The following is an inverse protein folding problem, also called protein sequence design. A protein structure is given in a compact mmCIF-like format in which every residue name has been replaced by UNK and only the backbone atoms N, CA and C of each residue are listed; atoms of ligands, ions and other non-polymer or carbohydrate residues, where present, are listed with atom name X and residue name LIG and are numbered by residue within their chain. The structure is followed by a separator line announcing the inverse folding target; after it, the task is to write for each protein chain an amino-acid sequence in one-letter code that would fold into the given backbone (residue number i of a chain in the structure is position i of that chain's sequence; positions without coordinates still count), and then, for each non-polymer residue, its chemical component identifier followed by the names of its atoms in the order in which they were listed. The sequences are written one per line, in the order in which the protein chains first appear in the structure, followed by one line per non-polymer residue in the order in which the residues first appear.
data_IF_907383551175
#
_entry.id   IF_907383551175
#
_cell.length_a   1.000
_cell.length_b   1.000
_cell.length_c   1.000
_cell.angle_alpha   90.00
_cell.angle_beta   90.00
_cell.angle_gamma   90.00
#
_symmetry.space_group_name_H-M   'P 1'
#
loop_
_entity.id
_entity.type
_entity.pdbx_description
1 polymer ?
#
# COMPACT_ATOMS: atom_id res chain seq x y z
N UNK A 1 -121.53 -9.84 -3.92
CA UNK A 1 -121.46 -9.07 -5.38
C UNK A 1 -119.88 -8.54 -6.05
N UNK A 2 -118.96 -9.51 -6.46
CA UNK A 2 -118.14 -9.44 -7.23
C UNK A 2 -117.23 -8.14 -7.35
N UNK A 3 -116.12 -8.29 -7.38
CA UNK A 3 -115.09 -9.09 -8.27
C UNK A 3 -113.84 -8.73 -8.01
N UNK A 4 -112.38 -9.61 -8.11
CA UNK A 4 -111.63 -9.85 -8.01
C UNK A 4 -111.06 -8.86 -9.10
N UNK A 5 -109.57 -8.46 -8.41
CA UNK A 5 -108.53 -8.14 -9.74
C UNK A 5 -107.35 -8.51 -8.76
N UNK A 6 -106.78 -9.55 -9.75
CA UNK A 6 -104.93 -9.20 -9.19
C UNK A 6 -104.54 -8.17 -9.03
N UNK A 7 -103.13 -8.10 -9.36
CA UNK A 7 -101.98 -7.19 -9.09
C UNK A 7 -101.21 -8.00 -9.33
N UNK A 8 -100.23 -7.87 -10.04
CA UNK A 8 -99.33 -8.72 -10.72
C UNK A 8 -97.69 -8.33 -10.12
N UNK A 9 -97.10 -9.32 -9.85
CA UNK A 9 -95.74 -9.42 -9.23
C UNK A 9 -94.93 -8.48 -10.15
N UNK A 10 -94.04 -7.39 -9.68
CA UNK A 10 -93.06 -7.05 -10.46
C UNK A 10 -91.39 -7.80 -9.87
N UNK A 11 -90.60 -7.60 -10.90
CA UNK A 11 -89.37 -8.54 -9.97
C UNK A 11 -88.14 -7.54 -9.54
N UNK A 12 -87.53 -7.24 -8.56
CA UNK A 12 -86.84 -6.48 -7.62
C UNK A 12 -85.26 -6.68 -8.85
N UNK A 13 -84.91 -5.90 -9.00
CA UNK A 13 -83.58 -5.77 -9.96
C UNK A 13 -82.53 -5.68 -8.53
N UNK A 14 -81.70 -7.17 -8.75
CA UNK A 14 -80.29 -7.48 -7.77
C UNK A 14 -79.55 -6.20 -8.24
N UNK A 15 -78.75 -5.68 -7.76
CA UNK A 15 -78.02 -4.28 -6.91
C UNK A 15 -76.83 -5.20 -6.76
N UNK A 16 -75.77 -5.99 -8.09
CA UNK A 16 -74.62 -6.15 -8.58
C UNK A 16 -73.68 -4.70 -7.30
N UNK A 17 -73.28 -5.64 -6.08
CA UNK A 17 -71.66 -4.81 -5.90
C UNK A 17 -71.05 -5.07 -6.09
N UNK A 18 -69.82 -4.22 -7.23
CA UNK A 18 -68.91 -3.99 -7.80
C UNK A 18 -68.12 -4.08 -6.35
N UNK A 19 -67.18 -5.08 -5.94
CA UNK A 19 -66.20 -4.52 -5.21
C UNK A 19 -64.84 -4.48 -5.79
N UNK A 20 -64.83 -3.33 -5.77
CA UNK A 20 -63.48 -2.39 -6.44
C UNK A 20 -62.28 -2.65 -5.12
N UNK A 21 -61.39 -4.19 -5.58
CA UNK A 21 -60.55 -4.20 -4.77
C UNK A 21 -59.22 -2.91 -5.45
N UNK A 22 -58.68 -2.12 -3.97
CA UNK A 22 -57.96 -1.32 -4.15
C UNK A 22 -56.34 -2.09 -3.93
N UNK A 23 -55.62 -3.41 -5.18
CA UNK A 23 -54.59 -3.31 -5.00
C UNK A 23 -53.74 -2.70 -4.99
N UNK A 24 -53.50 -2.13 -3.51
CA UNK A 24 -52.43 -1.59 -3.02
C UNK A 24 -51.08 -2.29 -3.44
N UNK A 25 -50.29 -1.33 -3.84
CA UNK A 25 -48.63 -1.12 -4.58
C UNK A 25 -48.16 -1.16 -3.23
N UNK A 26 -47.68 -2.12 -2.60
CA UNK A 26 -46.25 -1.58 -1.24
C UNK A 26 -44.94 -1.74 -2.63
N UNK A 27 -44.95 -0.38 -2.64
CA UNK A 27 -43.39 0.20 -2.90
C UNK A 27 -42.18 -0.69 -2.05
N UNK A 28 -42.10 -1.48 -2.51
CA UNK A 28 -40.46 -1.90 -1.65
C UNK A 28 -39.59 -0.84 -2.39
N UNK A 29 -39.16 -0.03 -1.30
CA UNK A 29 -37.29 0.76 -1.48
C UNK A 29 -36.07 -0.68 -2.21
N UNK A 30 -36.22 -0.55 -2.92
CA UNK A 30 -34.85 -0.93 -3.86
C UNK A 30 -33.75 -0.01 -3.32
N UNK A 31 -33.14 -0.61 -2.57
CA UNK A 31 -31.77 0.10 -2.12
C UNK A 31 -30.84 -0.42 -3.21
N UNK A 32 -31.05 0.53 -4.41
CA UNK A 32 -29.96 0.03 -5.11
C UNK A 32 -28.27 0.47 -3.74
N UNK A 33 -27.96 -0.47 -3.50
CA UNK A 33 -26.61 -0.32 -3.19
C UNK A 33 -25.85 -0.07 -4.80
N UNK A 34 -25.41 1.20 -4.52
CA UNK A 34 -23.93 1.61 -5.61
C UNK A 34 -22.90 0.71 -5.39
N UNK A 35 -23.32 -0.27 -6.12
CA UNK A 35 -21.63 -1.22 -6.29
C UNK A 35 -20.50 -0.55 -6.90
N UNK A 36 -19.87 0.68 -6.27
CA UNK A 36 -18.99 1.37 -7.23
C UNK A 36 -17.93 0.11 -7.33
N UNK A 37 -17.56 -0.31 -8.21
CA UNK A 37 -16.63 -1.47 -8.07
C UNK A 37 -15.50 -0.62 -7.92
N UNK A 38 -15.24 -0.31 -6.18
CA UNK A 38 -13.88 0.01 -6.21
C UNK A 38 -12.83 -0.05 -6.86
N UNK A 39 -11.84 0.85 -7.48
CA UNK A 39 -10.94 0.40 -8.84
C UNK A 39 -10.10 -0.17 -7.70
N UNK A 40 -9.47 -1.54 -8.39
CA UNK A 40 -8.68 -1.70 -7.28
C UNK A 40 -7.16 -1.16 -7.25
N UNK A 41 -6.70 -0.64 -6.28
CA UNK A 41 -5.12 -0.32 -6.51
C UNK A 41 -4.36 -1.03 -7.51
N UNK A 42 -3.25 -0.59 -7.98
CA UNK A 42 -2.21 -1.32 -8.41
C UNK A 42 -0.98 -1.64 -7.28
N UNK A 43 -1.06 -2.68 -7.70
CA UNK A 43 0.62 -3.25 -7.13
C UNK A 43 1.55 -2.97 -7.48
N UNK A 44 2.21 -2.56 -6.14
CA UNK A 44 3.56 -1.99 -6.20
C UNK A 44 4.60 -3.07 -7.19
N UNK A 45 5.30 -2.80 -8.10
CA UNK A 45 6.11 -3.34 -9.24
C UNK A 45 7.24 -4.50 -8.37
N UNK A 46 7.23 -5.44 -8.20
CA UNK A 46 8.66 -6.38 -7.68
C UNK A 46 9.77 -6.16 -7.96
N UNK A 47 10.84 -5.76 -7.79
CA UNK A 47 12.43 -5.54 -8.17
C UNK A 47 13.49 -6.71 -7.34
N UNK A 48 14.34 -6.87 -8.04
CA UNK A 48 15.17 -7.67 -7.63
C UNK A 48 15.89 -7.36 -6.71
N UNK A 49 15.57 -8.40 -5.43
CA UNK A 49 16.21 -8.03 -4.32
C UNK A 49 17.94 -8.10 -4.18
N UNK A 50 18.80 -8.19 -5.20
CA UNK A 50 19.85 -7.86 -5.33
C UNK A 50 21.10 -8.71 -4.30
N UNK A 51 22.14 -8.64 -4.54
CA UNK A 51 23.45 -9.46 -3.59
C UNK A 51 23.27 -9.30 -2.63
N UNK A 52 22.82 -7.73 -2.03
CA UNK A 52 23.22 -7.42 -0.56
C UNK A 52 22.39 -7.54 0.52
N UNK A 53 21.01 -8.37 0.17
CA UNK A 53 20.24 -8.93 1.27
C UNK A 53 21.02 -9.69 2.66
N UNK A 54 21.15 -9.65 4.10
CA UNK A 54 21.95 -9.73 4.82
C UNK A 54 21.66 -11.47 5.17
N UNK A 55 23.22 -11.90 4.66
CA UNK A 55 23.36 -13.89 5.00
C UNK A 55 22.92 -13.71 6.18
N UNK A 56 23.23 -13.30 7.22
CA UNK A 56 23.25 -12.90 8.54
C UNK A 56 22.36 -12.05 8.91
N UNK A 57 21.03 -11.65 10.07
CA UNK A 57 20.52 -11.02 10.31
C UNK A 57 21.83 -10.01 11.04
N UNK A 58 21.87 -8.89 10.89
CA UNK A 58 22.60 -8.18 12.40
C UNK A 58 21.73 -8.06 13.84
N UNK A 59 22.78 -8.15 14.62
CA UNK A 59 22.18 -7.81 16.05
C UNK A 59 20.95 -7.05 16.18
N UNK A 60 21.31 -5.48 15.83
CA UNK A 60 20.21 -4.62 15.60
C UNK A 60 19.92 -4.54 14.10
N UNK A 61 18.46 -4.75 14.54
CA UNK A 61 17.57 -5.00 13.62
C UNK A 61 16.61 -3.99 13.70
N UNK A 62 16.60 -2.76 14.13
CA UNK A 62 15.39 -1.60 14.72
C UNK A 62 15.84 -0.58 13.51
N UNK A 63 14.54 0.27 13.73
CA UNK A 63 14.02 1.24 12.41
C UNK A 63 14.97 2.29 12.22
N UNK A 64 15.56 2.53 13.07
CA UNK A 64 16.94 3.85 13.56
C UNK A 64 18.19 3.53 12.46
N UNK A 65 18.23 3.05 11.35
CA UNK A 65 19.57 2.93 10.81
C UNK A 65 20.93 3.47 11.18
N UNK A 66 20.66 4.44 11.49
CA UNK A 66 21.84 6.44 12.09
C UNK A 66 22.03 5.80 13.79
N UNK A 67 21.30 4.82 14.53
CA UNK A 67 21.58 4.78 15.58
C UNK A 67 22.05 2.98 15.69
N UNK A 68 22.98 2.63 16.76
CA UNK A 68 22.98 1.84 16.92
C UNK A 68 23.94 1.51 18.10
N UNK A 69 23.19 0.89 19.29
CA UNK A 69 23.68 1.33 20.65
C UNK A 69 23.95 2.62 21.30
N UNK A 70 25.48 3.20 21.60
CA UNK A 70 26.29 4.05 21.55
C UNK A 70 26.44 4.76 20.34
N UNK A 71 26.46 4.38 19.45
CA UNK A 71 27.05 4.43 18.08
C UNK A 71 26.48 5.88 17.06
N UNK A 72 26.77 6.37 16.50
CA UNK A 72 26.10 7.53 15.55
C UNK A 72 26.72 7.56 14.19
N UNK A 73 25.41 7.07 13.11
CA UNK A 73 26.09 7.37 12.32
C UNK A 73 25.63 9.38 11.19
N UNK A 74 26.93 10.01 11.28
CA UNK A 74 26.35 11.21 11.20
C UNK A 74 26.79 11.88 9.40
N UNK A 75 27.22 10.49 8.53
CA UNK A 75 27.13 11.23 7.15
C UNK A 75 26.41 10.64 6.62
N UNK A 76 26.32 11.80 5.25
CA UNK A 76 25.08 12.37 4.41
C UNK A 76 24.04 12.77 4.89
N UNK A 77 23.13 13.03 4.03
CA UNK A 77 21.89 13.47 4.31
C UNK A 77 20.47 12.37 5.22
N UNK A 78 20.35 12.92 6.45
CA UNK A 78 19.66 12.01 7.47
C UNK A 78 18.22 12.23 6.70
N UNK A 79 17.44 10.90 6.76
CA UNK A 79 16.26 11.10 6.29
C UNK A 79 15.21 10.21 6.92
N UNK A 80 13.81 11.05 7.00
CA UNK A 80 12.97 9.70 7.60
C UNK A 80 12.13 8.78 5.99
N UNK A 81 12.07 7.85 6.31
CA UNK A 81 11.14 6.95 4.94
C UNK A 81 9.94 6.38 5.54
N UNK A 82 9.02 6.88 5.25
CA UNK A 82 7.75 6.44 6.02
C UNK A 82 6.59 6.04 4.95
N UNK A 83 5.61 5.51 5.53
CA UNK A 83 4.73 5.21 3.96
C UNK A 83 3.58 4.21 5.05
N UNK A 84 2.95 3.26 4.05
CA UNK A 84 1.66 2.90 4.33
C UNK A 84 1.40 1.59 3.43
N UNK A 85 1.29 0.27 4.27
CA UNK A 85 1.07 -0.96 3.50
C UNK A 85 -0.87 -1.38 3.36
N UNK A 86 -1.02 -1.63 2.01
CA UNK A 86 -1.86 -1.75 2.38
C UNK A 86 -2.35 -2.99 1.01
N UNK A 87 -3.63 -3.49 0.93
CA UNK A 87 -3.96 -4.75 0.04
C UNK A 87 -4.41 -3.42 -1.38
N UNK A 88 -4.73 -4.53 -2.18
CA UNK A 88 -5.15 -3.94 -3.52
C UNK A 88 -6.43 -3.35 -3.49
N UNK A 89 -7.42 -3.67 -2.58
CA UNK A 89 -8.83 -3.86 -2.16
C UNK A 89 -8.76 -1.88 -1.11
N UNK A 90 -7.36 -1.31 -0.92
CA UNK A 90 -6.79 -0.29 -0.09
C UNK A 90 -7.26 -0.50 1.31
N UNK A 91 -7.31 -1.78 1.83
CA UNK A 91 -7.70 -1.97 3.15
C UNK A 91 -5.92 -2.43 3.75
N UNK A 92 -5.67 -1.62 5.14
CA UNK A 92 -4.60 -1.62 5.90
C UNK A 92 -4.22 -2.89 6.14
N UNK A 93 -2.55 -3.58 5.84
CA UNK A 93 -2.39 -5.05 6.13
C UNK A 93 -1.33 -4.55 7.75
N UNK A 94 -1.12 -5.05 8.35
CA UNK A 94 -1.58 -5.24 9.75
C UNK A 94 -0.74 -6.35 10.30
N UNK A 95 0.19 -6.58 11.06
CA UNK A 95 1.12 -7.43 12.28
C UNK A 95 2.21 -8.21 11.29
N UNK A 96 2.61 -7.73 10.01
CA UNK A 96 3.87 -7.40 9.51
C UNK A 96 4.92 -7.05 9.60
N UNK A 97 5.90 -7.13 8.59
CA UNK A 97 6.87 -6.07 9.09
C UNK A 97 7.57 -5.34 7.68
N UNK A 98 8.23 -4.39 7.59
CA UNK A 98 9.00 -3.94 6.19
C UNK A 98 10.24 -3.95 6.70
N UNK A 99 10.77 -4.60 6.00
CA UNK A 99 12.59 -4.74 5.98
C UNK A 99 13.18 -3.72 4.89
N UNK A 100 14.03 -2.91 5.68
CA UNK A 100 14.73 -1.70 4.26
C UNK A 100 16.10 -2.40 4.41
N UNK A 101 17.38 -2.28 3.47
CA UNK A 101 18.58 -2.02 3.15
C UNK A 101 19.14 -1.14 2.43
N UNK A 102 20.15 -0.93 2.35
CA UNK A 102 21.05 0.47 1.62
C UNK A 102 22.40 0.18 1.72
N UNK A 103 23.46 1.00 0.81
CA UNK A 103 24.39 0.92 1.39
C UNK A 103 24.47 2.07 2.20
N UNK A 104 25.75 2.48 2.48
CA UNK A 104 26.30 3.93 3.43
C UNK A 104 26.62 5.14 2.32
N UNK A 105 27.20 6.32 2.67
CA UNK A 105 27.25 7.52 2.16
C UNK A 105 28.42 7.09 1.28
N UNK A 106 29.15 5.77 1.46
CA UNK A 106 30.27 5.76 0.22
C UNK A 106 30.41 4.81 -0.52
N UNK A 107 28.62 4.09 -0.68
CA UNK A 107 28.10 3.20 -1.70
C UNK A 107 28.49 1.87 -1.12
N UNK A 108 28.50 1.40 0.03
CA UNK A 108 29.22 0.34 0.75
C UNK A 108 27.88 -0.37 1.59
N UNK A 109 27.79 -1.98 1.40
CA UNK A 109 26.83 -2.42 1.98
C UNK A 109 27.26 -3.62 3.36
N UNK A 110 26.99 -3.80 4.44
CA UNK A 110 27.09 -4.71 5.46
C UNK A 110 26.73 -5.79 4.83
N UNK A 111 27.73 -6.19 3.79
CA UNK A 111 27.55 -7.68 3.18
C UNK A 111 28.76 -8.11 2.87
N UNK A 112 29.46 -9.62 3.55
CA UNK A 112 30.63 -10.02 2.87
C UNK A 112 31.09 -9.59 1.10
N UNK A 113 29.84 -9.85 0.09
CA UNK A 113 30.10 -9.75 -0.87
C UNK A 113 30.74 -8.17 -1.51
N UNK A 114 30.20 -7.40 -0.85
CA UNK A 114 31.00 -6.43 -0.52
C UNK A 114 32.77 -5.85 -0.35
N UNK A 115 32.83 -7.10 0.28
CA UNK A 115 34.86 -6.78 0.76
C UNK A 115 34.59 -6.20 2.33
N UNK A 116 33.27 -6.31 3.20
CA UNK A 116 33.46 -5.70 4.70
C UNK A 116 34.27 -4.25 4.62
N UNK A 117 33.55 -3.27 3.90
CA UNK A 117 33.97 -1.81 4.28
C UNK A 117 33.30 -1.28 4.17
N UNK A 118 31.93 -1.15 4.70
CA UNK A 118 30.88 -0.51 4.81
C UNK A 118 30.59 0.37 6.67
N UNK A 119 30.37 1.54 6.83
CA UNK A 119 30.89 2.17 7.68
C UNK A 119 30.20 1.19 9.14
N UNK A 120 30.34 0.90 10.46
CA UNK A 120 30.36 0.30 11.41
C UNK A 120 29.24 0.73 12.45
N UNK A 121 29.27 2.42 11.92
CA UNK A 121 28.17 3.39 12.49
C UNK A 121 27.05 3.28 11.37
N UNK A 122 27.24 3.05 10.52
CA UNK A 122 25.20 2.86 9.82
C UNK A 122 25.15 1.41 10.05
N UNK A 123 23.70 1.13 10.24
CA UNK A 123 23.04 0.16 10.43
C UNK A 123 23.02 -0.45 8.95
N UNK A 124 22.76 0.36 7.95
CA UNK A 124 22.83 -0.40 6.58
C UNK A 124 21.42 -1.32 6.25
N UNK A 125 20.19 -2.08 7.36
CA UNK A 125 19.71 -2.79 6.97
C UNK A 125 18.63 -2.38 8.48
N UNK A 126 17.16 -2.77 8.62
CA UNK A 126 16.49 -2.24 9.25
C UNK A 126 14.96 -3.13 9.15
N UNK A 127 14.47 -2.93 10.00
CA UNK A 127 13.25 -3.44 10.05
C UNK A 127 11.85 -2.80 11.50
N UNK A 128 11.04 -2.53 10.52
CA UNK A 128 9.96 -2.01 11.55
C UNK A 128 8.62 -2.95 11.28
N UNK A 129 7.69 -3.08 12.42
CA UNK A 129 6.58 -3.57 12.59
C UNK A 129 5.47 -2.80 11.81
N UNK A 130 4.75 -3.29 10.85
CA UNK A 130 3.75 -2.45 10.11
C UNK A 130 2.52 -2.26 10.87
N UNK A 131 2.14 -0.99 11.65
CA UNK A 131 0.72 -0.94 12.94
C UNK A 131 -0.50 -1.12 12.23
N UNK A 132 -1.20 -0.68 13.12
CA UNK A 132 -2.86 -1.42 12.97
C UNK A 132 -3.75 -0.38 11.59
N UNK A 133 -3.22 0.80 11.19
CA UNK A 133 -3.30 1.69 10.40
C UNK A 133 -2.66 1.21 9.21
N UNK A 134 -1.73 0.50 9.10
CA UNK A 134 -0.71 0.17 7.82
C UNK A 134 0.80 0.54 7.67
N UNK A 135 0.58 1.46 8.46
CA UNK A 135 1.91 2.62 8.40
C UNK A 135 3.16 1.84 9.03
N UNK A 136 4.23 2.53 8.16
CA UNK A 136 5.64 2.07 8.76
C UNK A 136 6.93 2.95 8.89
N UNK A 137 7.74 2.95 9.33
CA UNK A 137 9.01 4.38 9.43
C UNK A 137 10.20 3.33 9.76
N UNK A 138 11.12 4.17 9.34
CA UNK A 138 12.82 4.55 9.43
C UNK A 138 12.90 5.72 9.53
N UNK A 139 14.00 5.85 10.79
CA UNK A 139 15.56 6.56 10.15
C UNK A 139 16.61 5.80 9.69
N UNK A 140 17.01 6.39 8.35
CA UNK A 140 18.13 6.45 7.14
C UNK A 140 18.66 7.43 7.31
N UNK A 141 19.09 7.44 5.94
CA UNK A 141 20.07 8.36 4.87
C UNK A 141 19.38 8.37 3.57
N UNK A 142 19.55 9.69 3.21
CA UNK A 142 19.36 9.66 1.81
C UNK A 142 20.18 8.84 0.65
N UNK A 143 19.65 7.67 0.13
CA UNK A 143 20.72 6.55 -0.42
C UNK A 143 21.35 7.16 -0.98
N UNK A 144 22.87 6.82 -0.99
CA UNK A 144 23.97 6.95 -2.09
C UNK A 144 23.86 5.85 -3.24
N UNK A 145 24.91 6.28 -4.48
CA UNK A 145 25.14 5.69 -5.54
C UNK A 145 25.91 4.80 -5.22
N UNK A 146 25.90 3.40 -5.91
CA UNK A 146 27.22 2.86 -5.56
C UNK A 146 27.29 1.77 -6.89
N UNK A 147 28.58 1.15 -7.84
CA UNK A 147 28.79 0.86 -8.86
C UNK A 147 28.17 0.85 -10.06
N UNK A 148 27.83 1.90 -9.85
CA UNK A 148 27.01 2.16 -11.58
C UNK A 148 25.41 2.30 -11.19
N UNK A 149 24.90 1.89 -9.98
CA UNK A 149 23.96 1.89 -10.11
C UNK A 149 22.94 2.92 -9.13
N UNK A 150 22.14 3.52 -9.76
CA UNK A 150 21.49 5.15 -9.17
C UNK A 150 21.03 4.49 -7.87
N UNK A 151 20.85 5.73 -6.48
CA UNK A 151 20.54 6.07 -5.68
C UNK A 151 19.09 5.18 -5.34
N UNK A 152 19.63 4.13 -4.12
CA UNK A 152 17.90 3.06 -3.73
C UNK A 152 18.39 3.06 -2.49
N UNK A 153 17.02 2.59 -2.02
CA UNK A 153 16.71 1.89 -0.74
C UNK A 153 15.75 0.22 -1.28
N UNK A 154 16.40 -0.87 -1.37
CA UNK A 154 15.98 -1.85 -1.24
C UNK A 154 14.68 -2.05 0.04
N UNK A 155 13.30 -2.47 -0.55
CA UNK A 155 12.45 -2.58 0.45
C UNK A 155 11.43 -3.77 0.51
N UNK A 156 11.24 -4.71 1.60
CA UNK A 156 10.96 -6.01 1.31
C UNK A 156 9.45 -6.01 2.57
N UNK A 157 8.45 -6.11 2.21
CA UNK A 157 7.01 -6.80 3.32
C UNK A 157 6.98 -7.94 3.67
N UNK A 158 6.71 -8.44 4.91
CA UNK A 158 6.96 -9.69 4.94
C UNK A 158 5.51 -10.12 6.05
N UNK A 159 5.00 -10.86 5.97
CA UNK A 159 4.00 -11.30 6.83
C UNK A 159 4.04 -12.46 7.36
N UNK A 160 4.53 -12.50 8.50
CA UNK A 160 4.84 -13.58 9.37
C UNK A 160 6.12 -14.29 8.52
N UNK A 161 6.09 -15.44 8.02
CA UNK A 161 7.09 -16.44 7.30
C UNK A 161 6.90 -15.88 5.49
N UNK A 162 5.73 -15.39 5.44
CA UNK A 162 5.51 -15.14 3.80
C UNK A 162 6.44 -13.98 3.79
N UNK A 163 6.75 -13.90 2.29
CA UNK A 163 7.26 -12.47 1.46
C UNK A 163 6.24 -12.03 0.44
N UNK A 164 5.64 -10.74 0.73
CA UNK A 164 4.36 -10.57 0.14
C UNK A 164 5.32 -9.79 -0.95
N UNK A 165 6.04 -9.01 -0.88
CA UNK A 165 6.68 -7.95 -2.06
C UNK A 165 8.28 -7.64 -1.48
N UNK A 166 9.56 -7.76 -2.69
CA UNK A 166 10.64 -7.49 -2.95
C UNK A 166 10.54 -6.38 -3.92
N UNK A 167 11.02 -5.13 -3.46
CA UNK A 167 11.34 -4.25 -4.66
C UNK A 167 12.60 -3.30 -4.21
N UNK A 168 12.37 -2.11 -4.57
CA UNK A 168 13.36 -0.83 -4.75
C UNK A 168 12.96 0.27 -4.95
N UNK A 169 12.87 1.45 -4.18
CA UNK A 169 12.75 2.33 -3.80
C UNK A 169 13.61 3.69 -4.55
N UNK A 170 13.00 4.13 -5.90
CA UNK A 170 14.73 5.06 -6.17
C UNK A 170 14.50 6.71 -6.03
N UNK A 171 15.48 7.39 -6.39
CA UNK A 171 15.68 9.07 -6.13
C UNK A 171 15.21 9.47 -7.10
N UNK A 172 13.69 10.52 -6.94
CA UNK A 172 13.33 11.63 -8.26
C UNK A 172 14.14 12.74 -8.07
N UNK A 173 14.45 12.41 -9.55
CA UNK A 173 15.65 13.90 -9.98
C UNK A 173 16.83 13.17 -9.88
N UNK A 174 17.48 12.35 -10.02
CA UNK A 174 18.55 11.79 -9.80
C UNK A 174 19.05 11.44 -10.81
N UNK A 175 20.74 12.18 -11.20
CA UNK A 175 21.27 11.67 -12.05
C UNK A 175 21.15 10.39 -12.83
N UNK A 176 21.73 9.55 -12.19
CA UNK A 176 22.26 8.25 -12.07
C UNK A 176 21.10 7.63 -12.70
N UNK A 177 19.89 7.74 -12.15
CA UNK A 177 18.39 7.26 -12.93
C UNK A 177 18.64 6.80 -14.40
N UNK A 178 19.07 7.76 -15.48
CA UNK A 178 18.85 7.19 -16.50
C UNK A 178 20.00 6.33 -17.08
N UNK A 179 21.19 6.28 -16.31
CA UNK A 179 22.27 5.41 -16.45
C UNK A 179 21.89 4.00 -15.90
N UNK A 180 21.30 3.74 -15.14
CA UNK A 180 21.00 2.85 -14.50
C UNK A 180 20.31 1.28 -14.91
N UNK A 181 20.53 0.53 -15.33
CA UNK A 181 20.26 -0.52 -16.13
C UNK A 181 19.13 -1.15 -15.48
N UNK A 182 18.64 -1.03 -14.29
CA UNK A 182 17.37 -1.99 -13.85
C UNK A 182 16.39 -0.53 -14.17
N UNK A 183 17.01 -0.03 -13.76
CA UNK A 183 15.84 1.66 -13.61
C UNK A 183 15.31 2.08 -15.37
N UNK A 184 16.50 1.85 -15.86
CA UNK A 184 15.90 2.13 -17.38
C UNK A 184 15.02 1.57 -18.39
N UNK A 185 15.24 -0.53 -17.54
CA UNK A 185 13.99 -1.23 -17.65
C UNK A 185 12.62 -0.91 -17.49
N UNK A 186 12.28 0.07 -16.60
CA UNK A 186 11.20 0.30 -15.84
C UNK A 186 9.73 0.75 -16.83
N UNK A 187 8.96 -0.04 -17.03
CA UNK A 187 8.23 1.15 -17.69
C UNK A 187 7.74 2.56 -17.00
N UNK A 188 7.06 3.35 -17.94
CA UNK A 188 7.08 4.53 -17.26
C UNK A 188 5.97 4.80 -16.06
N UNK A 189 5.04 3.70 -15.95
CA UNK A 189 4.19 3.56 -14.98
C UNK A 189 4.99 2.88 -13.79
N UNK A 190 5.96 2.25 -13.80
CA UNK A 190 6.62 1.32 -12.88
C UNK A 190 7.51 2.18 -12.09
N UNK A 191 8.14 3.26 -13.10
CA UNK A 191 9.13 4.51 -12.70
C UNK A 191 8.57 5.22 -11.82
N UNK A 192 7.42 5.54 -12.09
CA UNK A 192 6.23 6.68 -11.37
C UNK A 192 5.83 5.85 -10.03
N UNK A 193 5.68 4.51 -9.83
CA UNK A 193 5.40 3.87 -8.75
C UNK A 193 6.77 3.85 -8.12
N UNK A 194 7.78 3.85 -8.93
CA UNK A 194 8.91 3.14 -7.48
C UNK A 194 9.83 4.38 -7.50
N UNK A 195 9.82 5.40 -7.72
CA UNK A 195 10.31 6.86 -7.46
C UNK A 195 9.94 7.71 -6.53
N UNK A 196 10.19 8.50 -5.79
CA UNK A 196 9.98 9.38 -4.88
C UNK A 196 10.63 10.84 -4.72
N UNK A 197 10.60 11.71 -3.99
CA UNK A 197 11.03 12.60 -3.93
C UNK A 197 11.33 12.46 -2.16
N UNK A 198 12.49 13.18 -2.46
CA UNK A 198 12.97 13.32 -0.62
C UNK A 198 13.18 15.22 -0.49
N UNK A 199 12.02 15.25 0.09
CA UNK A 199 11.50 16.40 0.64
C UNK A 199 12.22 17.38 1.88
N UNK A 200 12.69 18.28 2.31
CA UNK A 200 13.00 19.00 3.63
C UNK A 200 12.18 18.71 4.81
N UNK A 201 12.29 18.13 5.69
CA UNK A 201 11.42 18.44 7.09
C UNK A 201 12.57 18.75 7.88
N UNK A 202 11.54 18.84 9.16
CA UNK A 202 12.25 19.43 10.43
C UNK A 202 13.89 19.02 10.77
N UNK A 203 13.46 17.60 10.66
CA UNK A 203 14.75 16.61 11.28
C UNK A 203 15.65 15.98 9.85
N UNK A 204 15.93 17.23 9.24
CA UNK A 204 16.60 16.45 7.35
C UNK A 204 15.39 15.89 6.67
N UNK A 205 15.51 15.57 5.91
CA UNK A 205 14.55 15.02 4.91
C UNK A 205 13.66 13.89 4.85
N UNK A 206 12.17 13.74 4.01
CA UNK A 206 11.55 12.65 4.00
C UNK A 206 11.43 12.46 2.77
N UNK A 207 10.82 11.05 3.00
CA UNK A 207 9.70 10.50 1.47
C UNK A 207 9.08 9.42 2.03
N UNK A 208 8.11 9.46 1.28
CA UNK A 208 6.83 8.44 1.42
C UNK A 208 7.01 7.64 0.46
N UNK A 209 6.95 6.49 0.77
CA UNK A 209 6.75 4.97 -0.22
C UNK A 209 5.66 4.37 0.42
N UNK A 210 4.55 4.59 -0.20
CA UNK A 210 2.94 3.67 -0.03
C UNK A 210 3.16 2.42 -0.66
N UNK A 211 3.06 1.21 -0.08
CA UNK A 211 2.92 -0.18 -0.75
C UNK A 211 1.70 -0.49 -0.78
N UNK A 212 1.33 -1.28 -2.21
CA UNK A 212 0.38 -2.09 -2.09
C UNK A 212 0.88 -3.87 -2.75
N UNK A 213 -0.10 -4.26 -1.92
CA UNK A 213 0.70 -5.91 -2.11
C UNK A 213 -0.48 -6.64 -2.52
N UNK A 214 -0.20 -7.72 -2.64
CA UNK A 214 -1.33 -8.88 -3.19
C UNK A 214 -1.68 -9.73 -1.64
N UNK A 215 -2.82 -9.52 -1.40
CA UNK A 215 -3.37 -10.09 -0.01
C UNK A 215 -3.32 -11.60 -0.20
#
# INVERSE_FOLDING_TARGET
MTQHLRAANAPHPLRRRLLTGAAGWVAMPVFIRDARAQERLRLTPSQTEGPYYPVTLPADTDADLLVQGDRRYTQGEAAWLEGKVTDAAGRALSGGVVEIWQCDQQGRYHHPGDGGRADPNFQGFGRAPIGADGSYRFRTIRPAHYEGRTPHIHVKVKLARRELLTTQMYVEGDPHNAADGIWRRLSVADRNALTRPFEPNADGLRARFDLVVAG
#
